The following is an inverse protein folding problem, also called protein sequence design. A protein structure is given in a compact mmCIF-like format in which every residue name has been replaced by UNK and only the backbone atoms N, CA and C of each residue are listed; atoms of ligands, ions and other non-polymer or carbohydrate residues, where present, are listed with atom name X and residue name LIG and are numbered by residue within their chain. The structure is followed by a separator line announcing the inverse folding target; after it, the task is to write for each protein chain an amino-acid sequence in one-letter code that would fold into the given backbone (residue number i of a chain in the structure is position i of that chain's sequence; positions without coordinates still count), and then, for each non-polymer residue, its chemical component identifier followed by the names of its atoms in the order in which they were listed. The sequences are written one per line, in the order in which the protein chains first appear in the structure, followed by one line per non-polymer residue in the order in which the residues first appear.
data_IF_758336335820
#
_entry.id   IF_758336335820
#
_cell.length_a   1.000
_cell.length_b   1.000
_cell.length_c   1.000
_cell.angle_alpha   90.00
_cell.angle_beta   90.00
_cell.angle_gamma   90.00
#
_symmetry.space_group_name_H-M   'P 1'
#
loop_
_entity.id
_entity.type
_entity.pdbx_description
1 polymer ?
#
# COMPACT_ATOMS: atom_id res chain seq x y z
N UNK A 1 -4.02 -15.14 11.96
CA UNK A 1 -2.46 -15.88 10.77
C UNK A 1 -3.89 -16.65 10.17
N UNK A 2 -3.97 -16.08 8.88
CA UNK A 2 -3.02 -16.19 7.60
C UNK A 2 -3.17 -15.69 6.92
N UNK A 3 -2.46 -15.04 6.25
CA UNK A 3 -2.17 -14.30 4.59
C UNK A 3 -2.64 -13.21 4.32
N UNK A 4 -3.19 -12.23 4.88
CA UNK A 4 -3.67 -10.53 4.06
C UNK A 4 -1.93 -10.48 3.46
N UNK A 5 -1.99 -10.84 1.92
CA UNK A 5 -0.77 -10.57 1.28
C UNK A 5 -1.22 -8.98 0.83
N UNK A 6 -0.44 -8.41 0.84
CA UNK A 6 0.18 -7.20 0.62
C UNK A 6 0.01 -7.47 -0.88
N UNK A 7 -0.21 -6.55 -1.69
CA UNK A 7 -0.14 -6.95 -3.17
C UNK A 7 1.88 -6.65 -3.66
N UNK A 8 2.14 -5.71 -2.77
CA UNK A 8 3.65 -5.78 -2.93
C UNK A 8 4.10 -4.77 -1.80
N UNK A 9 5.56 -5.63 -1.34
CA UNK A 9 6.40 -5.30 -0.30
C UNK A 9 7.93 -4.71 -1.21
N UNK A 10 8.22 -3.23 -1.09
CA UNK A 10 9.39 -2.55 -1.52
C UNK A 10 9.87 -2.42 -0.17
N UNK A 11 11.77 -3.11 -0.01
CA UNK A 11 12.68 -3.46 0.77
C UNK A 11 11.75 -4.18 1.85
N UNK A 12 12.02 -3.68 3.15
CA UNK A 12 11.39 -4.35 4.18
C UNK A 12 10.07 -3.74 4.73
N UNK A 13 10.08 -2.79 4.79
CA UNK A 13 8.74 -1.55 5.45
C UNK A 13 8.00 -0.89 4.43
N UNK A 14 8.18 -0.57 3.11
CA UNK A 14 7.02 -0.29 2.19
C UNK A 14 6.25 -1.22 1.68
N UNK A 15 4.38 -1.30 1.74
CA UNK A 15 3.98 -1.37 1.33
C UNK A 15 3.20 -0.71 0.01
N UNK A 16 2.96 -1.73 -1.13
CA UNK A 16 1.59 -1.32 -1.88
C UNK A 16 1.04 -1.93 -2.45
N UNK A 17 -0.27 -1.11 -2.05
CA UNK A 17 -1.52 -2.51 -2.48
C UNK A 17 -2.39 -1.46 -3.85
N UNK A 18 -2.96 -2.38 -4.15
CA UNK A 18 -3.84 -1.93 -5.40
C UNK A 18 -5.50 -2.43 -5.07
N UNK A 19 -5.92 -1.29 -5.12
CA UNK A 19 -7.55 -0.92 -5.26
C UNK A 19 -8.25 -1.26 -6.47
N UNK A 20 -8.95 -2.18 -6.02
CA UNK A 20 -9.50 -2.64 -7.40
C UNK A 20 -11.07 -1.86 -7.51
N UNK A 21 -11.07 -0.75 -6.89
CA UNK A 21 -12.29 0.55 -6.77
C UNK A 21 -13.92 0.11 -6.96
N UNK A 22 -13.48 -1.34 -6.38
CA UNK A 22 -15.33 -1.67 -6.25
C UNK A 22 -15.28 -2.16 -4.57
N UNK A 23 -14.60 -1.68 -4.03
CA UNK A 23 -14.38 -2.20 -2.60
C UNK A 23 -15.54 -1.15 -1.61
N UNK A 24 -17.21 -1.46 -1.79
CA UNK A 24 -18.05 -1.33 -0.97
C UNK A 24 -18.34 -2.08 0.09
N UNK A 25 -18.79 -1.39 1.43
CA UNK A 25 -19.18 -1.62 2.78
C UNK A 25 -18.00 -2.67 3.46
N UNK A 26 -18.34 -3.93 4.11
CA UNK A 26 -17.47 -4.55 4.71
C UNK A 26 -16.10 -4.96 4.12
N UNK A 27 -16.18 -4.82 3.00
CA UNK A 27 -14.57 -4.95 2.41
C UNK A 27 -13.79 -3.70 2.50
N UNK A 28 -14.48 -2.62 2.76
CA UNK A 28 -13.46 -1.40 2.52
C UNK A 28 -13.15 -0.78 4.50
N UNK A 29 -13.89 -1.76 5.63
CA UNK A 29 -14.04 -1.33 6.26
C UNK A 29 -12.57 -2.34 6.89
N UNK A 30 -12.47 -3.68 6.06
CA UNK A 30 -11.30 -4.90 6.10
C UNK A 30 -10.14 -4.56 6.08
N UNK A 31 -10.15 -3.19 4.77
CA UNK A 31 -8.94 -2.90 4.09
C UNK A 31 -8.36 -1.96 5.35
N UNK A 32 -8.93 -0.58 5.67
CA UNK A 32 -8.85 0.14 6.77
C UNK A 32 -8.56 -0.54 8.13
N UNK A 33 -8.63 -1.31 8.22
CA UNK A 33 -8.55 -2.08 9.60
C UNK A 33 -6.95 -3.02 9.18
N UNK A 34 -6.82 -3.65 7.90
CA UNK A 34 -5.72 -4.10 7.71
C UNK A 34 -4.66 -3.14 7.63
N UNK A 35 -4.54 -2.02 6.52
CA UNK A 35 -3.98 -1.16 6.53
C UNK A 35 -3.22 -0.30 8.17
N UNK A 36 -4.45 -0.25 8.99
CA UNK A 36 -3.96 0.35 10.71
C UNK A 36 -2.90 -0.54 11.15
N UNK A 37 -3.35 -1.84 10.75
CA UNK A 37 -2.63 -2.63 11.26
C UNK A 37 -1.20 -2.76 10.77
N UNK A 38 -1.17 -2.79 9.60
CA UNK A 38 0.32 -2.82 9.13
C UNK A 38 1.18 -1.42 9.47
N UNK A 39 0.33 -0.31 10.00
CA UNK A 39 1.02 0.82 9.90
C UNK A 39 1.22 0.74 11.71
N UNK A 40 0.34 0.27 12.52
CA UNK A 40 1.28 -0.02 13.79
C UNK A 40 2.38 -1.18 14.38
N UNK A 41 2.70 -2.09 13.21
CA UNK A 41 3.67 -2.85 12.84
C UNK A 41 4.94 -1.93 12.15
N UNK A 42 4.72 -0.50 11.66
CA UNK A 42 6.07 0.20 11.64
C UNK A 42 5.98 -0.18 9.88
N UNK A 43 5.51 -0.59 9.22
CA UNK A 43 5.17 -0.35 7.62
C UNK A 43 4.77 1.07 7.16
N UNK A 44 5.43 1.42 5.94
CA UNK A 44 4.34 2.73 5.19
C UNK A 44 3.35 1.83 4.26
N UNK A 45 2.04 2.20 4.34
CA UNK A 45 1.44 1.80 3.39
C UNK A 45 1.16 2.79 1.93
N UNK A 46 1.01 2.82 0.77
CA UNK A 46 0.70 3.32 -0.56
C UNK A 46 -0.84 2.92 -0.68
N UNK A 47 -1.90 3.17 -0.87
CA UNK A 47 -2.54 2.69 -1.48
C UNK A 47 -3.38 3.10 -3.06
N UNK A 48 -3.13 2.79 -4.31
CA UNK A 48 -3.68 3.03 -5.14
C UNK A 48 -4.52 2.27 -6.08
N UNK A 49 -5.48 3.14 -6.94
CA UNK A 49 -6.40 2.17 -7.44
C UNK A 49 -5.85 1.44 -9.04
N UNK A 50 -6.91 0.79 -9.76
CA UNK A 50 -6.38 0.13 -10.46
C UNK A 50 -6.11 1.28 -11.45
N UNK A 51 -7.16 2.21 -11.98
CA UNK A 51 -7.00 3.01 -13.15
C UNK A 51 -5.52 3.95 -12.64
N UNK A 52 -5.09 3.97 -11.37
CA UNK A 52 -3.59 4.99 -11.42
C UNK A 52 -2.85 3.79 -11.85
N UNK A 53 -3.12 2.52 -11.80
CA UNK A 53 -1.60 1.60 -12.35
C UNK A 53 -1.27 1.73 -13.50
N UNK A 54 -2.70 1.76 -14.22
CA UNK A 54 -3.21 1.45 -15.61
C UNK A 54 -2.78 2.67 -16.59
N UNK A 55 -2.96 3.86 -16.12
CA UNK A 55 -3.62 5.05 -16.89
C UNK A 55 -2.56 6.01 -16.08
N UNK A 56 -2.51 6.25 -14.76
CA UNK A 56 -1.26 6.91 -14.47
C UNK A 56 -0.39 7.10 -13.53
N UNK A 57 0.55 5.50 -14.37
CA UNK A 57 1.24 5.23 -13.40
C UNK A 57 2.63 6.03 -12.99
N UNK A 58 2.97 7.40 -13.48
CA UNK A 58 3.88 8.47 -12.86
C UNK A 58 3.88 8.92 -11.86
N UNK A 59 2.68 8.92 -11.65
CA UNK A 59 1.72 8.98 -10.33
C UNK A 59 1.98 8.16 -9.14
N UNK A 60 1.89 7.04 -9.52
CA UNK A 60 2.55 5.93 -8.56
C UNK A 60 3.88 5.69 -8.31
N UNK A 61 4.54 5.93 -9.64
CA UNK A 61 6.16 5.62 -9.49
C UNK A 61 6.71 7.28 -8.91
N UNK A 62 6.09 8.44 -9.02
CA UNK A 62 6.39 9.00 -8.12
C UNK A 62 6.24 8.93 -6.46
N UNK A 63 4.95 8.82 -5.83
CA UNK A 63 4.87 8.38 -4.86
C UNK A 63 5.85 7.39 -4.05
N UNK A 64 5.91 6.48 -4.89
CA UNK A 64 6.65 5.42 -4.79
C UNK A 64 8.57 6.08 -4.10
N UNK A 65 8.80 6.60 -5.12
CA UNK A 65 10.03 7.41 -5.24
C UNK A 65 10.54 8.11 -4.14
N UNK A 66 9.66 9.09 -3.74
CA UNK A 66 9.32 9.99 -2.85
C UNK A 66 9.22 9.11 -0.97
N UNK A 67 8.76 8.01 -1.00
CA UNK A 67 9.14 7.42 -0.11
C UNK A 67 10.25 6.64 0.06
N UNK A 68 10.93 5.81 -1.16
CA UNK A 68 11.93 5.42 -1.26
C UNK A 68 13.02 6.56 -0.79
N UNK A 69 12.99 7.73 -1.03
CA UNK A 69 14.13 8.77 -1.08
C UNK A 69 13.73 9.34 0.53
N UNK A 70 13.10 9.30 1.42
CA UNK A 70 12.40 9.54 2.56
C UNK A 70 13.23 7.87 3.55
N UNK A 71 13.73 7.03 2.70
CA UNK A 71 13.72 5.67 3.66
C UNK A 71 12.64 4.87 4.39
N UNK A 72 11.41 5.19 4.23
CA UNK A 72 10.34 4.37 4.23
C UNK A 72 10.05 3.27 4.33
N UNK A 73 11.15 2.58 3.17
CA UNK A 73 11.15 1.26 2.87
C UNK A 73 12.16 0.40 3.69
N UNK A 74 13.03 1.21 4.61
CA UNK A 74 14.33 0.29 5.76
C UNK A 74 13.30 0.05 7.08
N UNK A 75 13.79 -1.05 7.32
CA UNK A 75 13.45 -1.15 8.68
C UNK A 75 14.23 -0.18 9.75
N UNK A 76 13.76 0.20 10.56
CA UNK A 76 14.62 1.29 11.38
C UNK A 76 14.91 0.22 13.12
#
# INVERSE_FOLDING_TARGET
MEGHRVDLLIGARLVLQIDGGTHVGRQREEDVAHDAALMLRGYYVICVGYTQVIERWEEVQERIMRAVAQGLHLAR
#
